data_IF_832872039610
#
_entry.id   IF_832872039610
#
_cell.length_a   1.000
_cell.length_b   1.000
_cell.length_c   1.000
_cell.angle_alpha   90.00
_cell.angle_beta   90.00
_cell.angle_gamma   90.00
#
_symmetry.space_group_name_H-M   'P 1'
#
loop_
_entity.id
_entity.type
_entity.pdbx_description
1 polymer ?
#
# COMPACT_ATOMS: atom_id res chain seq x y z
N UNK A 1 -17.03 -16.90 18.59
CA UNK A 1 -15.09 -16.85 18.92
C UNK A 1 -14.76 -15.56 19.04
N UNK A 2 -14.81 -15.06 20.33
CA UNK A 2 -13.67 -13.85 20.26
C UNK A 2 -13.07 -13.34 18.86
N UNK A 3 -13.18 -12.50 18.28
CA UNK A 3 -12.34 -12.16 17.59
C UNK A 3 -10.81 -11.87 17.41
N UNK A 4 -9.63 -12.46 17.88
CA UNK A 4 -8.36 -12.11 17.93
C UNK A 4 -8.51 -10.30 17.70
N UNK A 5 -9.16 -9.37 17.96
CA UNK A 5 -8.51 -8.08 17.90
C UNK A 5 -6.86 -7.85 17.53
N UNK A 6 -6.53 -7.83 16.40
CA UNK A 6 -5.57 -8.09 15.70
C UNK A 6 -4.81 -6.17 15.43
N UNK A 7 -4.28 -6.19 16.84
CA UNK A 7 -3.70 -4.78 16.70
C UNK A 7 -2.48 -4.54 16.07
N UNK A 8 -3.23 -4.63 14.31
CA UNK A 8 -2.50 -4.12 13.18
C UNK A 8 -2.32 -2.59 13.06
N UNK A 9 -1.22 -2.05 13.03
CA UNK A 9 -1.02 -0.48 13.27
C UNK A 9 0.00 -0.60 12.07
N UNK A 10 -0.66 0.85 11.55
CA UNK A 10 0.51 1.02 10.44
C UNK A 10 1.64 1.63 10.80
N UNK A 11 2.81 1.04 10.30
CA UNK A 11 4.21 1.64 11.07
C UNK A 11 4.21 2.62 9.79
N UNK A 12 4.80 3.62 10.55
CA UNK A 12 5.34 5.05 9.56
C UNK A 12 6.86 5.06 10.19
N UNK A 13 7.95 4.55 9.43
CA UNK A 13 9.33 4.80 9.93
C UNK A 13 9.39 6.42 10.01
N UNK A 14 10.11 6.72 11.11
CA UNK A 14 10.55 8.62 11.25
C UNK A 14 11.74 8.11 10.46
N UNK A 15 12.13 9.82 10.21
CA UNK A 15 13.24 9.57 9.35
C UNK A 15 14.43 9.79 10.25
N UNK A 16 15.75 9.34 10.02
CA UNK A 16 16.70 9.49 11.39
C UNK A 16 17.31 10.78 11.47
N UNK A 17 17.94 11.48 12.18
CA UNK A 17 18.66 12.81 12.07
C UNK A 17 20.21 12.65 10.89
N UNK A 18 19.91 13.66 10.32
CA UNK A 18 19.98 14.05 9.28
C UNK A 18 20.35 12.95 8.09
N UNK A 19 18.92 12.37 7.72
CA UNK A 19 18.57 11.77 6.52
C UNK A 19 18.41 12.07 5.69
N UNK A 20 18.43 11.62 4.58
CA UNK A 20 18.08 12.57 3.00
C UNK A 20 16.80 12.68 2.97
N UNK A 21 16.14 13.71 2.47
CA UNK A 21 14.71 13.90 2.39
C UNK A 21 13.99 13.04 0.97
N UNK A 22 13.64 12.08 0.96
CA UNK A 22 12.80 11.73 -0.04
C UNK A 22 11.25 12.25 -0.58
N UNK A 23 12.09 13.24 -1.44
CA UNK A 23 10.73 13.57 -1.90
C UNK A 23 9.48 12.60 -2.50
N UNK A 24 8.38 13.24 -3.05
CA UNK A 24 7.48 12.20 -3.54
C UNK A 24 7.85 11.61 -5.19
N UNK A 25 8.88 11.84 -5.54
CA UNK A 25 8.85 11.76 -7.25
C UNK A 25 10.20 10.49 -7.33
N UNK A 26 9.94 9.47 -6.34
CA UNK A 26 10.29 7.94 -6.66
C UNK A 26 10.29 7.74 -8.01
N UNK A 27 11.31 7.43 -8.85
CA UNK A 27 11.52 6.84 -10.28
C UNK A 27 11.04 5.13 -10.27
N UNK A 28 11.30 4.21 -9.35
CA UNK A 28 11.03 3.29 -8.94
C UNK A 28 9.38 3.37 -9.09
N UNK A 29 8.73 4.55 -7.71
CA UNK A 29 7.68 3.99 -7.88
C UNK A 29 6.80 4.49 -9.20
N UNK A 30 7.27 5.46 -10.37
CA UNK A 30 6.51 5.66 -11.99
C UNK A 30 6.98 4.86 -12.48
N UNK A 31 7.39 3.71 -13.09
CA UNK A 31 7.67 2.81 -13.29
C UNK A 31 6.44 1.30 -13.00
N UNK A 32 6.07 1.66 -11.53
CA UNK A 32 4.91 0.39 -11.01
C UNK A 32 3.67 1.33 -11.67
N UNK A 33 3.77 2.74 -11.76
CA UNK A 33 2.46 3.17 -11.74
C UNK A 33 2.09 2.99 -13.39
N UNK A 34 2.82 2.36 -14.12
CA UNK A 34 2.58 2.44 -15.49
C UNK A 34 1.99 1.28 -16.23
N UNK A 35 2.46 0.12 -14.79
CA UNK A 35 1.92 -1.27 -15.17
C UNK A 35 1.73 -1.87 -14.53
N UNK A 36 0.73 -1.63 -13.33
CA UNK A 36 0.63 -1.56 -11.65
C UNK A 36 0.42 -3.38 -11.94
N UNK A 37 -0.48 -4.11 -12.45
CA UNK A 37 -0.80 -5.62 -13.05
C UNK A 37 0.09 -6.28 -12.68
N UNK A 38 1.04 -6.20 -13.73
CA UNK A 38 2.50 -6.76 -14.90
C UNK A 38 3.26 -6.50 -13.51
N UNK A 39 3.48 -5.08 -13.04
CA UNK A 39 4.52 -5.27 -11.80
C UNK A 39 4.26 -5.76 -10.48
N UNK A 40 2.86 -5.97 -10.01
CA UNK A 40 2.44 -7.11 -8.95
C UNK A 40 2.53 -8.47 -9.42
N UNK A 41 2.77 -8.81 -10.53
CA UNK A 41 2.50 -10.24 -10.51
C UNK A 41 4.52 -10.48 -10.62
N UNK A 42 4.66 -9.61 -11.45
CA UNK A 42 6.37 -9.49 -11.72
C UNK A 42 7.12 -9.98 -10.38
N UNK A 43 6.69 -8.75 -9.08
CA UNK A 43 7.41 -8.84 -8.20
C UNK A 43 6.63 -10.00 -7.25
N UNK A 44 5.66 -10.11 -6.98
CA UNK A 44 5.25 -11.43 -6.44
C UNK A 44 5.74 -12.91 -6.59
N UNK A 45 5.92 -12.65 -8.12
CA UNK A 45 6.52 -14.46 -8.54
C UNK A 45 8.20 -14.45 -8.07
N UNK A 46 9.17 -13.05 -8.17
CA UNK A 46 10.06 -13.25 -8.15
C UNK A 46 10.43 -13.56 -6.62
N UNK A 47 9.59 -12.56 -6.02
CA UNK A 47 9.77 -12.62 -4.29
C UNK A 47 9.60 -14.32 -3.68
N UNK A 48 8.64 -14.87 -4.09
CA UNK A 48 8.22 -16.29 -4.36
C UNK A 48 9.20 -16.92 -4.79
N UNK A 49 9.84 -16.94 -5.89
CA UNK A 49 11.45 -17.83 -6.07
C UNK A 49 12.35 -17.59 -5.57
N UNK A 50 12.65 -16.18 -4.78
CA UNK A 50 14.01 -15.97 -3.65
C UNK A 50 13.68 -16.64 -2.77
N UNK A 51 12.51 -16.90 -2.18
CA UNK A 51 12.06 -17.78 -1.01
C UNK A 51 11.96 -18.99 -1.31
N UNK A 52 11.94 -19.85 -2.40
CA UNK A 52 11.98 -21.61 -2.12
C UNK A 52 12.71 -22.25 -1.08
N UNK A 53 12.24 -22.86 -0.37
CA UNK A 53 13.26 -23.49 0.39
C UNK A 53 13.20 -24.86 0.16
N UNK A 54 12.95 -25.67 -0.95
CA UNK A 54 12.84 -27.18 -1.92
C UNK A 54 12.65 -26.86 -2.95
N UNK A 55 13.73 -26.98 -4.23
CA UNK A 55 13.65 -26.64 -5.22
C UNK A 55 12.97 -28.01 -5.82
N UNK A 56 12.90 -29.41 -5.14
CA UNK A 56 11.86 -30.06 -5.74
C UNK A 56 10.63 -30.04 -5.99
N UNK A 57 9.95 -28.84 -5.30
CA UNK A 57 8.52 -28.59 -5.43
C UNK A 57 8.11 -27.66 -6.03
N UNK A 58 7.26 -27.54 -7.01
CA UNK A 58 6.82 -26.03 -7.96
C UNK A 58 6.59 -24.86 -7.08
N UNK A 59 7.05 -24.10 -7.17
CA UNK A 59 5.94 -22.61 -6.59
C UNK A 59 4.60 -22.60 -7.37
N UNK A 60 3.92 -22.37 -6.41
CA UNK A 60 2.32 -21.96 -6.74
C UNK A 60 1.93 -20.96 -6.83
N UNK A 61 1.24 -20.21 -7.45
CA UNK A 61 1.13 -18.69 -6.81
C UNK A 61 -0.44 -18.78 -7.65
N UNK A 62 -1.38 -18.25 -6.64
CA UNK A 62 -2.79 -17.62 -6.51
C UNK A 62 -3.12 -16.16 -6.60
N UNK A 63 -4.23 -16.13 -7.45
CA UNK A 63 -4.51 -14.25 -7.52
C UNK A 63 -5.66 -14.51 -7.22
N UNK A 64 -6.41 -14.11 -6.10
CA UNK A 64 -7.65 -13.84 -5.95
C UNK A 64 -8.37 -12.61 -5.95
N UNK A 65 -9.40 -12.36 -6.80
CA UNK A 65 -10.29 -11.22 -6.29
C UNK A 65 -11.07 -11.47 -5.74
N UNK A 66 -11.38 -10.51 -4.66
CA UNK A 66 -12.09 -10.14 -3.61
C UNK A 66 -12.68 -9.65 -2.86
N UNK A 67 -13.68 -9.39 -2.07
CA UNK A 67 -14.15 -8.10 -1.45
C UNK A 67 -14.22 -8.30 0.47
N UNK A 68 -14.08 -6.59 0.60
CA UNK A 68 -14.01 -6.93 2.14
C UNK A 68 -15.12 -5.74 2.32
N UNK A 69 -15.48 -5.70 3.34
CA UNK A 69 -16.61 -4.69 3.84
C UNK A 69 -15.77 -3.86 4.33
N UNK A 70 -15.83 -2.63 3.67
CA UNK A 70 -15.14 -1.21 4.33
C UNK A 70 -14.68 -0.90 5.68
N UNK A 71 -15.27 -1.54 7.01
CA UNK A 71 -15.34 -1.07 8.06
C UNK A 71 -14.12 -2.45 8.75
N UNK A 72 -14.10 -3.55 7.71
CA UNK A 72 -13.23 -4.48 8.26
C UNK A 72 -11.13 -4.28 7.59
N UNK A 73 -11.27 -3.41 6.91
CA UNK A 73 -10.19 -2.43 6.45
C UNK A 73 -8.83 -1.75 7.63
N UNK A 74 -8.18 -2.35 7.67
CA UNK A 74 -7.63 -2.59 9.22
C UNK A 74 -6.62 -0.73 8.76
N UNK A 75 -7.07 -0.24 10.89
CA UNK A 75 -6.86 1.38 10.59
C UNK A 75 -6.60 2.23 9.54
N UNK A 76 -7.63 2.31 8.81
CA UNK A 76 -7.85 3.11 7.42
C UNK A 76 -7.84 4.86 7.96
N UNK A 77 -8.12 4.75 8.73
CA UNK A 77 -8.06 6.23 9.48
C UNK A 77 -6.75 6.75 9.60
N UNK A 78 -5.93 6.25 10.56
CA UNK A 78 -4.53 6.09 10.99
C UNK A 78 -3.71 6.20 9.45
N UNK A 79 -4.05 5.41 8.58
CA UNK A 79 -3.50 5.98 7.08
C UNK A 79 -3.87 6.95 6.63
N UNK A 80 -4.89 7.21 6.64
CA UNK A 80 -5.31 8.57 5.74
C UNK A 80 -5.04 10.07 6.99
N UNK A 81 -4.97 9.64 8.24
CA UNK A 81 -4.05 10.77 8.58
C UNK A 81 -2.71 10.80 8.37
N UNK A 82 -2.31 10.09 8.23
CA UNK A 82 -0.46 9.98 7.47
C UNK A 82 -0.62 10.55 6.36
N UNK A 83 -0.98 10.19 5.82
CA UNK A 83 -0.84 10.57 4.10
C UNK A 83 -1.82 12.23 4.10
N UNK A 84 -2.96 12.97 5.40
CA UNK A 84 -2.79 14.30 5.26
C UNK A 84 -2.06 14.96 5.64
N UNK A 85 -1.13 14.28 7.00
CA UNK A 85 0.09 15.36 7.53
C UNK A 85 1.26 15.47 6.55
N UNK A 86 1.26 14.06 5.36
CA UNK A 86 2.85 14.82 4.84
C UNK A 86 1.92 15.79 2.81
N UNK A 87 0.65 15.99 3.52
CA UNK A 87 0.32 17.05 2.25
C UNK A 87 0.45 18.48 3.04
N UNK A 88 0.80 18.28 4.73
CA UNK A 88 0.10 19.34 5.42
C UNK A 88 1.78 19.75 5.65
N UNK A 89 2.59 18.81 5.62
CA UNK A 89 4.15 19.14 5.87
C UNK A 89 4.61 20.50 4.62
N UNK A 90 4.04 19.50 3.67
CA UNK A 90 4.95 20.14 2.44
C UNK A 90 3.90 21.43 1.69
N UNK A 91 3.25 22.16 2.29
CA UNK A 91 2.25 23.19 2.44
C UNK A 91 2.70 24.08 0.98
N UNK A 92 4.03 24.26 0.61
CA UNK A 92 4.58 25.21 -0.30
C UNK A 92 5.11 24.02 -1.63
N UNK A 93 4.81 22.93 -1.61
CA UNK A 93 5.58 21.50 -3.01
C UNK A 93 4.02 21.39 -3.39
N UNK A 94 3.85 22.36 -4.36
CA UNK A 94 2.86 21.83 -5.45
C UNK A 94 2.65 20.53 -5.82
N UNK A 95 4.37 19.86 -6.38
CA UNK A 95 4.34 18.65 -6.70
C UNK A 95 3.88 17.39 -5.50
N UNK A 96 4.04 18.02 -3.95
CA UNK A 96 3.67 16.85 -3.14
C UNK A 96 2.41 17.08 -2.74
N UNK A 97 1.22 18.01 -3.20
CA UNK A 97 0.04 18.00 -2.85
C UNK A 97 -0.57 17.52 -4.01
N UNK A 98 -0.40 18.13 -5.31
CA UNK A 98 -0.47 17.48 -6.28
C UNK A 98 -0.34 15.97 -6.36
N UNK A 99 0.73 15.12 -5.61
CA UNK A 99 0.86 13.64 -5.90
C UNK A 99 0.07 13.22 -4.42
N UNK A 100 -0.41 13.59 -3.40
CA UNK A 100 -1.28 12.97 -1.88
C UNK A 100 -2.59 13.29 -2.35
N UNK A 101 -2.95 14.64 -2.44
CA UNK A 101 -4.65 14.64 -2.62
C UNK A 101 -5.10 14.09 -3.44
N UNK A 102 -5.00 13.63 -4.42
CA UNK A 102 -5.77 12.38 -5.17
C UNK A 102 -5.86 10.82 -4.19
N UNK A 103 -4.85 10.70 -3.35
CA UNK A 103 -4.32 9.38 -2.71
C UNK A 103 -5.59 9.59 -1.49
N UNK A 104 -5.69 10.94 -1.04
CA UNK A 104 -6.66 11.07 0.32
C UNK A 104 -7.77 10.99 -0.13
N UNK A 105 -8.22 11.71 -1.30
CA UNK A 105 -9.52 11.59 -2.01
C UNK A 105 -9.95 10.30 -2.36
N UNK A 106 -9.00 9.25 -3.22
CA UNK A 106 -9.23 7.90 -3.11
C UNK A 106 -9.73 6.84 -2.12
N UNK A 107 -8.52 7.54 -0.85
CA UNK A 107 -8.99 6.35 0.35
C UNK A 107 -10.48 7.17 1.11
N UNK A 108 -10.72 8.31 0.88
CA UNK A 108 -12.39 8.36 1.43
C UNK A 108 -13.21 7.99 0.37
N UNK A 109 -13.12 7.88 -0.65
CA UNK A 109 -13.87 7.35 -2.07
C UNK A 109 -14.28 6.34 -1.43
N UNK A 110 -13.43 4.96 -1.23
CA UNK A 110 -12.95 3.85 -1.05
C UNK A 110 -13.87 3.70 0.58
N UNK A 111 -13.77 4.34 1.37
CA UNK A 111 -14.23 3.97 2.76
C UNK A 111 -15.80 4.86 2.57
N UNK A 112 -16.09 5.41 2.08
CA UNK A 112 -17.68 5.86 1.93
C UNK A 112 -18.20 4.69 1.02
N UNK A 113 -17.58 3.43 0.09
CA UNK A 113 -18.27 2.61 0.04
C UNK A 113 -18.36 1.58 0.64
N UNK A 114 -19.99 0.68 0.92
CA UNK A 114 -19.87 -0.48 1.52
C UNK A 114 -18.97 -1.51 1.84
N UNK A 115 -18.74 -2.01 0.32
CA UNK A 115 -17.34 -2.90 0.22
C UNK A 115 -16.42 -2.61 -0.61
N UNK A 116 -14.69 -2.58 -0.55
CA UNK A 116 -13.23 -2.43 -0.72
C UNK A 116 -12.94 -3.68 -1.67
N UNK A 117 -12.76 -3.97 -2.78
CA UNK A 117 -12.18 -4.45 -3.48
C UNK A 117 -10.81 -4.76 -3.78
N UNK A 118 -10.68 -6.04 -3.27
CA UNK A 118 -9.07 -6.12 -3.00
C UNK A 118 -8.25 -7.73 -3.99
N UNK A 119 -6.70 -7.61 -4.19
CA UNK A 119 -6.39 -8.69 -4.68
C UNK A 119 -5.55 -9.40 -3.62
N UNK A 120 -6.11 -10.57 -3.64
CA UNK A 120 -5.48 -11.92 -2.47
C UNK A 120 -3.90 -12.22 -3.16
N UNK A 121 -3.06 -12.58 -2.68
CA UNK A 121 -1.91 -13.05 -3.33
C UNK A 121 -1.11 -13.99 -2.68
N UNK A 122 -1.26 -15.36 -3.07
CA UNK A 122 -0.38 -16.62 -2.13
C UNK A 122 -0.01 -17.22 -2.76
#
# INVERSE_FOLDING_TARGET
MAGREKNCKWFFADQPPGGREIGPNNAMEQSFKKHPYASLVRESIQNSLDAVLDNKEPVRMKYEFREMKSEDYPNFFDLRNHIQGCIDYYPKNTNAKAKYEPMVQALSDYYGKATIQYIRVN
#
